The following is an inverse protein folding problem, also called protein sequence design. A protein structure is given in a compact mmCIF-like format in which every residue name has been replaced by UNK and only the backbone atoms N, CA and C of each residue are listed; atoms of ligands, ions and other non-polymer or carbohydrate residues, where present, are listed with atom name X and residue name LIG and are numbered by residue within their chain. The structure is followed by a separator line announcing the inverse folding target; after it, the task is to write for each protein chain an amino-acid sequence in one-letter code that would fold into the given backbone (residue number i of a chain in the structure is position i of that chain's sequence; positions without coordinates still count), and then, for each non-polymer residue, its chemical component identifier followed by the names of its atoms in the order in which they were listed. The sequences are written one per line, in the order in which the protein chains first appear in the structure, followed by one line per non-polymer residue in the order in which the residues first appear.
data_IF_823866444247
#
_entry.id   IF_823866444247
#
_cell.length_a   1.000
_cell.length_b   1.000
_cell.length_c   1.000
_cell.angle_alpha   90.00
_cell.angle_beta   90.00
_cell.angle_gamma   90.00
#
_symmetry.space_group_name_H-M   'P 1'
#
loop_
_entity.id
_entity.type
_entity.pdbx_description
1 polymer ?
#
# COMPACT_ATOMS: atom_id res chain seq x y z
N UNK A 1 27.06 46.43 76.78
CA UNK A 1 28.42 46.34 76.14
C UNK A 1 27.96 45.30 74.52
N UNK A 2 28.20 45.62 73.55
CA UNK A 2 28.55 44.73 72.38
C UNK A 2 28.17 43.73 72.12
N UNK A 3 27.92 43.31 70.81
CA UNK A 3 27.42 43.77 69.39
C UNK A 3 26.24 43.19 68.56
N UNK A 4 25.81 43.96 67.85
CA UNK A 4 25.18 43.03 66.03
C UNK A 4 26.26 42.97 65.72
N UNK A 5 26.32 41.37 65.24
CA UNK A 5 26.78 41.25 63.36
C UNK A 5 25.38 39.75 63.26
N UNK A 6 24.63 40.60 62.07
CA UNK A 6 23.77 39.35 61.35
C UNK A 6 24.57 38.22 60.63
N UNK A 7 23.99 36.74 60.25
CA UNK A 7 25.01 36.45 59.03
C UNK A 7 23.13 35.22 58.18
N UNK A 8 23.69 35.87 56.92
CA UNK A 8 22.91 35.64 55.90
C UNK A 8 23.28 34.21 55.57
N UNK A 9 21.76 33.33 55.53
CA UNK A 9 22.24 32.15 55.16
C UNK A 9 21.31 31.62 54.17
N UNK A 10 22.03 31.19 52.71
CA UNK A 10 21.12 31.16 51.64
C UNK A 10 20.15 30.49 51.34
N UNK A 11 19.05 30.07 51.33
CA UNK A 11 18.22 29.54 50.73
C UNK A 11 18.50 28.94 49.30
N UNK A 12 18.86 27.93 49.17
CA UNK A 12 19.00 27.27 47.89
C UNK A 12 17.50 26.76 47.49
N UNK A 13 17.47 27.38 46.39
CA UNK A 13 16.02 26.98 45.35
C UNK A 13 16.76 26.47 44.59
N UNK A 14 16.16 24.89 44.85
CA UNK A 14 16.37 23.83 43.71
C UNK A 14 15.20 23.76 42.57
N UNK A 15 15.75 25.04 41.24
CA UNK A 15 15.24 24.62 40.04
C UNK A 15 15.45 23.44 39.58
N UNK A 16 14.26 22.98 39.59
CA UNK A 16 14.17 21.63 38.83
C UNK A 16 13.65 22.26 37.28
N UNK A 17 15.05 21.89 36.97
CA UNK A 17 14.52 22.11 35.28
C UNK A 17 13.80 20.42 34.79
N UNK A 18 12.86 20.59 34.68
CA UNK A 18 12.17 19.49 33.81
C UNK A 18 12.87 19.48 32.29
N UNK A 19 13.53 19.02 32.09
CA UNK A 19 13.98 18.68 30.78
C UNK A 19 13.00 17.47 30.49
N UNK A 20 11.89 18.14 29.59
CA UNK A 20 10.74 17.04 28.46
C UNK A 20 11.51 17.04 27.41
N UNK A 21 12.39 15.33 27.62
CA UNK A 21 12.74 14.92 26.18
C UNK A 21 11.50 14.41 25.27
N UNK A 22 11.21 15.34 24.29
CA UNK A 22 10.36 14.47 23.22
C UNK A 22 11.21 13.81 22.94
N UNK A 23 11.12 11.93 22.94
CA UNK A 23 12.27 10.92 22.25
C UNK A 23 11.31 11.38 20.87
N UNK A 24 11.88 12.24 19.67
CA UNK A 24 11.06 11.99 18.45
C UNK A 24 12.65 11.23 18.17
N UNK A 25 12.68 9.84 18.32
CA UNK A 25 13.70 8.87 17.30
C UNK A 25 13.23 9.42 15.63
N UNK A 26 13.96 10.32 15.67
CA UNK A 26 14.55 10.47 13.68
C UNK A 26 15.14 9.27 13.52
N UNK A 27 14.96 8.97 12.14
CA UNK A 27 15.33 7.48 11.97
C UNK A 27 16.98 8.15 10.90
N UNK A 28 17.88 8.33 11.69
CA UNK A 28 18.99 8.90 10.76
C UNK A 28 19.29 8.06 10.06
N UNK A 29 18.93 8.58 8.44
CA UNK A 29 19.28 7.76 7.42
C UNK A 29 20.41 8.30 7.27
N UNK A 30 21.61 7.55 6.27
CA UNK A 30 23.17 7.56 6.05
C UNK A 30 23.33 8.57 4.96
N UNK A 31 24.43 9.69 5.34
CA UNK A 31 24.55 10.08 4.12
C UNK A 31 24.22 9.74 2.75
N UNK A 32 23.81 9.80 2.13
CA UNK A 32 24.41 9.19 0.23
C UNK A 32 22.89 8.33 0.13
N UNK A 33 21.97 8.16 0.71
CA UNK A 33 21.32 7.04 0.75
C UNK A 33 19.75 7.80 1.13
N UNK A 34 18.82 7.06 0.78
CA UNK A 34 17.22 6.97 1.39
C UNK A 34 16.47 5.88 1.62
N UNK A 35 15.86 5.93 2.77
CA UNK A 35 15.04 4.92 3.36
C UNK A 35 13.70 4.82 2.28
N UNK A 36 13.46 3.62 2.55
CA UNK A 36 11.89 3.26 1.09
C UNK A 36 11.66 1.92 1.83
N UNK A 37 10.44 2.05 2.28
CA UNK A 37 9.39 1.18 2.84
C UNK A 37 8.09 1.15 1.34
N UNK A 38 7.97 -0.26 1.67
CA UNK A 38 7.28 -0.82 0.30
C UNK A 38 5.75 -1.78 1.28
N UNK A 39 4.58 -1.20 1.35
CA UNK A 39 3.80 -1.48 1.72
C UNK A 39 2.46 -2.34 0.95
N UNK A 40 1.78 -3.50 1.54
CA UNK A 40 1.10 -4.42 0.55
C UNK A 40 -0.11 -4.46 1.37
N UNK A 41 -0.99 -4.02 0.81
CA UNK A 41 -2.65 -4.46 0.96
C UNK A 41 -3.62 -5.04 -0.37
N UNK A 42 -4.28 -5.61 0.26
CA UNK A 42 -5.20 -6.45 -1.29
C UNK A 42 -6.79 -5.98 -1.85
N UNK A 43 -6.81 -5.66 -2.75
CA UNK A 43 -8.22 -5.15 -3.38
C UNK A 43 -9.27 -6.72 -3.76
N UNK A 44 -10.91 -6.49 -3.46
CA UNK A 44 -11.71 -7.79 -3.18
C UNK A 44 -11.02 -8.91 -4.39
N UNK A 45 -11.29 -9.70 -3.81
CA UNK A 45 -11.50 -11.18 -4.74
C UNK A 45 -12.74 -12.07 -4.00
N UNK A 46 -13.27 -13.09 -5.10
CA UNK A 46 -14.29 -13.87 -4.98
C UNK A 46 -13.21 -15.58 -4.82
N UNK A 47 -12.30 -15.42 -3.51
CA UNK A 47 -11.59 -16.45 -3.23
C UNK A 47 -11.62 -16.37 -1.89
N UNK A 48 -11.93 -17.59 -1.29
CA UNK A 48 -11.18 -17.66 0.28
C UNK A 48 -10.30 -17.35 0.46
N UNK A 49 -9.00 -17.59 -0.53
CA UNK A 49 -7.56 -17.58 -0.39
C UNK A 49 -6.82 -17.43 -0.80
N UNK A 50 -5.67 -15.99 -1.61
CA UNK A 50 -5.08 -16.08 -2.48
C UNK A 50 -4.09 -16.45 -2.01
N UNK A 51 -3.08 -17.08 -2.26
CA UNK A 51 -1.07 -17.46 -2.03
C UNK A 51 -0.45 -17.09 -3.35
N UNK A 52 0.02 -15.81 -2.82
CA UNK A 52 1.46 -15.15 -3.44
C UNK A 52 3.05 -15.26 -3.26
N UNK A 53 3.57 -16.39 -3.92
CA UNK A 53 4.83 -16.44 -3.40
C UNK A 53 5.41 -15.32 -4.11
N UNK A 54 6.36 -14.53 -2.83
CA UNK A 54 7.23 -13.49 -3.19
C UNK A 54 8.52 -13.88 -3.03
N UNK A 55 9.68 -13.34 -4.25
CA UNK A 55 10.68 -14.04 -4.15
C UNK A 55 11.70 -12.96 -3.75
N UNK A 56 11.64 -11.52 -4.16
CA UNK A 56 12.45 -10.38 -4.22
C UNK A 56 11.59 -9.36 -4.32
N UNK A 57 11.99 -8.38 -3.93
CA UNK A 57 11.44 -6.63 -4.38
C UNK A 57 12.66 -5.63 -4.54
N UNK A 58 12.80 -5.51 -5.77
CA UNK A 58 14.06 -4.60 -6.21
C UNK A 58 13.33 -3.31 -6.44
N UNK A 59 14.30 -2.17 -6.39
CA UNK A 59 14.06 -1.08 -7.03
C UNK A 59 14.77 -0.52 -7.99
N UNK A 60 14.62 -0.09 -9.33
CA UNK A 60 15.62 0.80 -10.11
C UNK A 60 15.87 2.57 -9.67
N UNK A 61 17.06 2.46 -9.29
CA UNK A 61 17.13 4.33 -8.68
C UNK A 61 17.85 4.79 -9.60
N UNK A 62 18.12 5.96 -10.27
CA UNK A 62 18.34 6.74 -11.05
C UNK A 62 19.20 7.56 -10.36
N UNK A 63 20.59 8.02 -10.11
CA UNK A 63 21.37 8.94 -9.35
C UNK A 63 21.51 9.53 -10.41
N UNK A 64 21.60 10.08 -11.44
CA UNK A 64 21.80 11.33 -11.98
C UNK A 64 20.99 12.73 -11.75
N UNK A 65 20.89 13.33 -12.60
CA UNK A 65 20.65 14.96 -12.21
C UNK A 65 19.25 15.21 -13.69
N UNK A 66 18.23 15.99 -12.86
CA UNK A 66 17.47 16.04 -13.68
C UNK A 66 16.59 14.72 -14.37
N UNK A 67 16.54 13.67 -13.60
CA UNK A 67 16.23 12.55 -14.02
C UNK A 67 15.05 12.61 -14.91
N UNK A 68 14.13 13.40 -14.84
CA UNK A 68 12.38 12.78 -15.82
C UNK A 68 12.74 14.78 -16.28
N UNK A 69 13.36 14.77 -16.65
CA UNK A 69 13.04 16.03 -17.44
C UNK A 69 13.31 15.60 -19.10
N UNK A 70 12.16 15.69 -20.07
CA UNK A 70 12.02 14.76 -21.49
C UNK A 70 12.27 13.43 -21.45
N UNK A 71 12.36 12.91 -20.57
CA UNK A 71 12.31 11.57 -20.06
C UNK A 71 11.97 10.98 -21.33
N UNK A 72 12.68 10.28 -22.98
CA UNK A 72 12.04 8.80 -23.51
C UNK A 72 12.48 7.75 -23.56
N UNK A 73 13.18 7.40 -22.34
CA UNK A 73 13.69 5.96 -21.93
C UNK A 73 12.57 5.45 -21.91
N UNK A 74 12.92 4.37 -22.44
CA UNK A 74 11.74 2.76 -23.09
C UNK A 74 12.38 1.86 -21.71
N UNK A 75 11.57 2.57 -20.55
CA UNK A 75 11.45 1.85 -19.22
C UNK A 75 11.13 0.36 -19.16
N UNK A 76 9.91 -0.27 -19.88
CA UNK A 76 10.47 -1.51 -19.72
C UNK A 76 11.19 -2.42 -20.10
N UNK A 77 12.21 -2.02 -21.38
CA UNK A 77 13.42 -2.33 -21.52
C UNK A 77 14.40 -2.00 -20.52
N UNK A 78 14.42 -0.98 -19.84
CA UNK A 78 15.22 -1.37 -19.03
C UNK A 78 15.08 -2.15 -17.69
N UNK A 79 13.95 -2.21 -17.63
CA UNK A 79 13.35 -3.45 -16.72
C UNK A 79 13.24 -4.41 -17.20
N UNK A 80 13.53 -4.60 -18.21
CA UNK A 80 14.52 -6.68 -18.65
C UNK A 80 15.50 -6.75 -18.40
N UNK A 81 16.28 -5.79 -18.42
CA UNK A 81 18.15 -5.96 -18.47
C UNK A 81 18.28 -6.08 -16.93
N UNK A 82 18.79 -7.05 -16.82
CA UNK A 82 19.32 -7.53 -15.89
C UNK A 82 20.36 -7.06 -15.64
N UNK A 83 20.89 -5.74 -15.18
CA UNK A 83 21.94 -5.41 -14.43
C UNK A 83 23.35 -4.74 -15.70
N UNK A 84 23.43 -5.59 -16.81
CA UNK A 84 24.38 -5.29 -17.49
C UNK A 84 24.72 -4.50 -18.87
N UNK A 85 23.64 -4.15 -18.66
CA UNK A 85 23.72 -3.00 -20.49
C UNK A 85 23.02 -1.71 -19.68
N UNK A 86 23.46 -1.34 -18.90
CA UNK A 86 23.20 0.46 -19.24
C UNK A 86 24.12 1.10 -19.01
N UNK A 87 23.91 2.18 -20.67
CA UNK A 87 24.99 3.16 -20.86
C UNK A 87 25.22 3.91 -19.85
N UNK A 88 24.29 4.44 -19.18
CA UNK A 88 24.47 5.75 -18.19
C UNK A 88 24.75 4.77 -16.95
N UNK A 89 25.67 4.50 -16.41
CA UNK A 89 26.43 3.87 -14.91
C UNK A 89 25.54 4.74 -14.00
N UNK A 90 24.68 5.33 -14.20
CA UNK A 90 23.63 5.94 -12.70
C UNK A 90 22.36 5.35 -12.56
N UNK A 91 21.98 4.40 -13.56
CA UNK A 91 20.81 3.41 -13.20
C UNK A 91 21.71 1.91 -12.23
N UNK A 92 20.46 1.66 -10.51
CA UNK A 92 21.11 0.92 -10.21
C UNK A 92 20.09 0.43 -9.60
N UNK A 93 20.14 -1.10 -9.77
CA UNK A 93 19.16 -1.94 -9.14
C UNK A 93 19.41 -2.21 -7.41
N UNK A 94 18.55 -2.17 -6.18
CA UNK A 94 19.09 -1.80 -5.30
C UNK A 94 17.56 -2.95 -4.97
N UNK A 95 17.92 -3.79 -3.52
CA UNK A 95 17.30 -4.79 -3.25
C UNK A 95 16.27 -4.25 -1.84
N UNK A 96 15.27 -4.14 -1.42
CA UNK A 96 14.41 -3.55 -0.85
C UNK A 96 14.70 -4.76 0.57
N UNK A 97 14.70 -5.65 0.82
CA UNK A 97 14.79 -6.86 1.35
C UNK A 97 13.44 -7.54 2.03
N UNK A 98 12.34 -7.67 1.21
CA UNK A 98 11.63 -8.82 1.68
C UNK A 98 11.83 -10.18 2.09
N UNK A 99 10.90 -10.59 3.00
CA UNK A 99 11.18 -11.87 3.44
C UNK A 99 10.51 -13.12 2.35
N UNK A 100 11.16 -14.02 1.94
CA UNK A 100 10.92 -14.47 0.88
C UNK A 100 9.98 -15.66 1.19
N UNK A 101 8.61 -15.47 0.82
CA UNK A 101 7.76 -16.86 1.10
C UNK A 101 6.36 -16.39 0.28
N UNK A 102 5.44 -16.83 0.94
CA UNK A 102 4.37 -17.23 0.29
C UNK A 102 3.22 -16.20 1.36
N UNK A 103 2.78 -14.95 0.92
CA UNK A 103 1.52 -14.48 1.44
C UNK A 103 -0.03 -14.48 1.01
N UNK A 104 -0.77 -14.74 1.85
CA UNK A 104 -2.01 -14.75 1.87
C UNK A 104 -2.52 -13.62 1.62
N UNK A 105 -2.75 -12.78 0.52
CA UNK A 105 -3.02 -11.34 0.15
C UNK A 105 -4.64 -11.40 0.33
N UNK A 106 -5.46 -11.84 0.23
CA UNK A 106 -6.77 -11.80 0.95
C UNK A 106 -7.11 -11.28 2.16
N UNK A 107 -5.53 -11.89 3.33
CA UNK A 107 -5.87 -11.61 4.56
C UNK A 107 -5.70 -9.75 4.50
N UNK A 108 -4.95 -9.01 3.62
CA UNK A 108 -4.63 -7.73 3.86
C UNK A 108 -5.97 -6.99 3.43
N UNK A 109 -6.86 -7.41 3.00
CA UNK A 109 -8.15 -6.70 2.29
C UNK A 109 -8.65 -5.94 3.45
N UNK A 110 -9.87 -5.17 3.52
CA UNK A 110 -10.39 -3.93 4.13
C UNK A 110 -9.80 -3.56 5.34
N UNK A 111 -8.69 -3.26 4.60
CA UNK A 111 -7.92 -1.63 5.29
C UNK A 111 -6.42 -2.56 6.28
N UNK A 112 -6.62 -3.85 5.92
CA UNK A 112 -5.64 -3.78 6.94
C UNK A 112 -4.18 -4.49 5.88
N UNK A 113 -3.02 -3.62 6.07
CA UNK A 113 -1.74 -3.79 5.18
C UNK A 113 -0.53 -4.83 6.14
N UNK A 114 0.60 -4.19 5.44
CA UNK A 114 1.46 -5.13 6.31
C UNK A 114 2.75 -4.49 5.82
N UNK A 115 4.05 -4.26 5.92
CA UNK A 115 5.00 -4.26 5.41
C UNK A 115 5.77 -5.16 4.79
N UNK A 116 5.86 -4.67 3.11
CA UNK A 116 5.80 -6.00 2.58
C UNK A 116 8.07 -5.79 2.57
N UNK A 117 8.39 -4.42 2.57
CA UNK A 117 9.79 -4.63 2.15
C UNK A 117 10.65 -3.15 2.99
N UNK A 118 11.38 -2.82 3.12
CA UNK A 118 11.94 -1.91 3.68
C UNK A 118 13.82 -1.73 3.23
N UNK A 119 14.65 -0.92 3.22
CA UNK A 119 15.69 -0.62 2.77
C UNK A 119 16.16 0.68 2.51
N UNK A 120 17.70 0.90 3.59
CA UNK A 120 18.39 2.12 3.16
C UNK A 120 18.95 2.02 1.53
N UNK A 121 18.35 2.79 0.35
CA UNK A 121 19.12 2.48 -0.55
C UNK A 121 19.59 4.04 -1.65
N UNK A 122 20.75 3.74 -2.26
CA UNK A 122 21.18 5.00 -2.91
C UNK A 122 20.16 5.84 -3.04
N UNK A 123 20.65 6.88 -2.73
CA UNK A 123 19.99 9.14 -2.83
C UNK A 123 19.78 8.65 -4.64
N UNK A 124 18.56 8.82 -4.69
CA UNK A 124 18.21 9.61 -6.59
C UNK A 124 16.64 8.97 -6.68
N UNK A 125 16.06 9.27 -7.90
CA UNK A 125 15.32 8.92 -8.58
C UNK A 125 14.62 7.60 -8.62
N UNK A 126 13.85 6.96 -7.65
CA UNK A 126 13.05 5.96 -7.74
C UNK A 126 12.18 5.56 -9.23
N UNK A 127 12.68 4.77 -10.26
CA UNK A 127 11.91 4.62 -11.64
C UNK A 127 11.30 3.33 -11.37
N UNK A 128 11.48 2.55 -10.84
CA UNK A 128 11.20 1.21 -11.03
C UNK A 128 11.04 0.36 -10.13
N UNK A 129 10.16 -0.20 -9.81
CA UNK A 129 9.66 -1.55 -8.59
C UNK A 129 9.33 -2.35 -9.41
N UNK A 130 10.25 -3.57 -9.24
CA UNK A 130 10.53 -5.19 -10.15
C UNK A 130 10.27 -5.60 -8.61
N UNK A 131 8.90 -6.69 -8.82
CA UNK A 131 8.36 -7.64 -7.55
C UNK A 131 8.74 -8.95 -8.14
N UNK A 132 9.60 -9.81 -7.83
CA UNK A 132 9.90 -11.17 -8.10
C UNK A 132 8.64 -11.92 -7.47
N UNK A 133 8.12 -13.11 -8.45
CA UNK A 133 7.39 -13.59 -8.14
C UNK A 133 8.24 -15.38 -8.52
N UNK A 134 8.03 -16.06 -7.54
CA UNK A 134 8.43 -17.74 -7.22
C UNK A 134 6.69 -18.32 -7.82
N UNK A 135 7.28 -19.83 -7.37
CA UNK A 135 6.38 -20.64 -8.22
C UNK A 135 5.37 -21.42 -7.26
N UNK A 136 4.95 -20.90 -6.30
CA UNK A 136 4.39 -21.74 -5.37
C UNK A 136 2.57 -20.98 -5.16
N UNK A 137 2.51 -20.06 -6.22
CA UNK A 137 0.99 -19.33 -6.23
C UNK A 137 0.21 -20.20 -6.19
N UNK A 138 -0.68 -19.98 -5.40
CA UNK A 138 -2.10 -20.84 -5.14
C UNK A 138 -3.23 -20.52 -4.46
N UNK A 139 -4.44 -20.42 -4.73
CA UNK A 139 -6.40 -20.32 -4.50
C UNK A 139 -6.44 -21.10 -3.79
N UNK A 140 -7.61 -20.45 -3.11
CA UNK A 140 -8.73 -21.22 -2.55
C UNK A 140 -9.91 -20.99 -2.80
N UNK A 141 -10.76 -21.57 -3.37
CA UNK A 141 -12.08 -21.62 -3.89
C UNK A 141 -13.19 -22.86 -3.44
N UNK A 142 -14.03 -21.89 -2.67
CA UNK A 142 -15.19 -23.22 -1.76
C UNK A 142 -14.51 -23.72 -1.61
N UNK A 143 -13.19 -23.66 -0.51
CA UNK A 143 -12.27 -25.08 0.21
C UNK A 143 -11.44 -25.83 -0.35
N UNK A 144 -11.86 -25.35 -1.76
CA UNK A 144 -10.42 -26.75 -2.61
C UNK A 144 -9.60 -25.53 -2.61
N UNK A 145 -8.01 -25.96 -2.88
CA UNK A 145 -6.97 -25.46 -3.23
C UNK A 145 -6.90 -25.55 -5.06
N UNK A 146 -6.61 -24.95 -5.25
CA UNK A 146 -5.90 -25.07 -6.86
C UNK A 146 -4.98 -24.18 -7.21
N UNK A 147 -3.92 -24.57 -8.39
CA UNK A 147 -2.67 -24.26 -8.75
C UNK A 147 -2.82 -22.94 -9.00
N UNK A 148 -2.19 -21.70 -9.13
CA UNK A 148 -2.61 -20.51 -9.25
C UNK A 148 -0.84 -20.03 -10.09
N UNK A 149 -1.41 -20.76 -12.10
CA UNK A 149 -0.10 -20.73 -12.84
C UNK A 149 0.48 -19.15 -12.84
N UNK A 150 2.19 -19.03 -13.69
CA UNK A 150 2.04 -18.14 -14.23
C UNK A 150 1.63 -18.15 -15.78
N UNK A 151 1.08 -17.37 -16.13
CA UNK A 151 0.91 -17.10 -17.63
C UNK A 151 2.24 -18.03 -18.29
N UNK A 152 1.66 -18.45 -19.57
CA UNK A 152 2.82 -19.34 -20.11
C UNK A 152 3.49 -17.86 -21.19
N UNK A 153 5.05 -17.87 -20.97
CA UNK A 153 5.90 -16.40 -21.59
C UNK A 153 5.05 -15.51 -20.31
N UNK A 154 5.13 -15.27 -19.42
CA UNK A 154 5.54 -14.53 -18.17
C UNK A 154 6.97 -14.79 -17.78
N UNK A 155 7.27 -13.56 -17.41
CA UNK A 155 8.53 -13.32 -16.90
C UNK A 155 9.06 -13.60 -15.69
N UNK A 156 8.08 -14.28 -14.53
CA UNK A 156 8.63 -14.05 -13.62
C UNK A 156 8.55 -13.12 -12.50
N UNK A 157 8.37 -12.14 -13.15
CA UNK A 157 8.11 -10.45 -12.47
C UNK A 157 6.89 -9.69 -12.41
N UNK A 158 7.09 -8.32 -11.64
CA UNK A 158 5.81 -7.63 -12.48
C UNK A 158 6.81 -6.68 -11.84
N UNK A 159 6.60 -5.57 -13.09
CA UNK A 159 7.28 -4.19 -13.09
C UNK A 159 6.56 -3.24 -13.01
N UNK A 160 6.63 -2.26 -12.09
CA UNK A 160 5.50 -0.90 -11.43
C UNK A 160 6.54 0.03 -12.42
N UNK A 161 6.50 1.32 -13.20
CA UNK A 161 6.86 2.28 -13.53
C UNK A 161 6.05 3.65 -12.79
N UNK A 162 7.15 4.23 -12.52
CA UNK A 162 7.07 5.41 -11.27
C UNK A 162 7.63 7.17 -12.18
N UNK A 163 6.41 7.59 -11.88
CA UNK A 163 6.60 8.98 -12.50
C UNK A 163 6.84 9.94 -11.61
N UNK A 164 7.52 9.55 -10.31
CA UNK A 164 8.43 10.58 -9.07
C UNK A 164 6.96 11.26 -8.14
N UNK A 165 5.99 11.39 -8.60
CA UNK A 165 4.94 12.05 -7.45
C UNK A 165 3.99 10.60 -6.84
N UNK A 166 4.29 9.63 -6.63
CA UNK A 166 3.40 8.70 -6.57
C UNK A 166 3.99 8.65 -4.67
N UNK A 167 5.61 9.05 -4.62
CA UNK A 167 5.70 8.37 -3.00
C UNK A 167 5.03 9.27 -1.89
N UNK A 168 5.07 9.11 -0.71
CA UNK A 168 5.49 10.15 0.58
C UNK A 168 6.76 9.72 1.44
N UNK A 169 7.33 11.38 1.38
CA UNK A 169 8.15 11.57 1.76
C UNK A 169 7.67 11.46 3.49
N UNK A 170 7.68 10.96 4.05
CA UNK A 170 7.41 11.09 5.64
C UNK A 170 7.56 11.70 6.70
N UNK A 171 9.23 11.90 6.48
CA UNK A 171 10.33 12.29 7.16
C UNK A 171 11.51 12.52 6.22
N UNK A 172 12.34 13.14 6.55
CA UNK A 172 13.52 13.52 5.39
C UNK A 172 14.33 12.55 5.10
N UNK A 173 14.56 12.31 3.92
CA UNK A 173 15.13 10.91 3.00
C UNK A 173 14.53 9.89 3.57
N UNK A 174 12.82 9.84 3.66
CA UNK A 174 12.43 8.29 4.24
C UNK A 174 11.00 8.51 3.42
N UNK A 175 10.79 8.01 2.69
CA UNK A 175 9.77 7.83 1.41
C UNK A 175 8.93 6.45 1.78
N UNK A 176 7.95 6.24 1.41
CA UNK A 176 6.97 5.02 1.57
C UNK A 176 5.82 4.67 0.93
N UNK A 177 5.37 4.06 -0.05
CA UNK A 177 4.07 3.45 -0.64
C UNK A 177 3.89 2.56 -0.29
N UNK A 178 2.41 2.35 -0.72
CA UNK A 178 1.21 1.15 -0.47
C UNK A 178 0.86 0.28 -1.95
N UNK A 179 1.38 -1.19 -1.91
CA UNK A 179 1.11 -1.49 -3.19
C UNK A 179 -0.22 -2.14 -2.82
N UNK A 180 -1.38 -1.89 -4.13
CA UNK A 180 -2.86 -2.54 -3.74
C UNK A 180 -2.83 -3.70 -4.80
N UNK A 181 -2.76 -4.75 -4.71
CA UNK A 181 -3.32 -5.95 -5.29
C UNK A 181 -4.40 -6.15 -6.06
N UNK A 182 -5.03 -6.11 -7.09
CA UNK A 182 -6.28 -6.36 -7.39
C UNK A 182 -6.68 -7.78 -8.01
N UNK A 183 -6.79 -8.92 -6.79
CA UNK A 183 -7.10 -9.96 -6.98
C UNK A 183 -7.88 -10.45 -8.08
N UNK A 184 -9.33 -9.53 -8.47
CA UNK A 184 -10.26 -9.43 -9.07
C UNK A 184 -9.68 -9.74 -10.42
N UNK A 185 -8.57 -8.69 -10.93
CA UNK A 185 -8.11 -8.51 -12.15
C UNK A 185 -6.76 -9.28 -12.42
N UNK A 186 -6.18 -9.78 -11.47
CA UNK A 186 -5.14 -10.80 -11.44
C UNK A 186 -5.29 -12.08 -11.17
N UNK A 187 -6.32 -12.41 -11.07
CA UNK A 187 -6.89 -14.18 -11.18
C UNK A 187 -7.22 -14.35 -12.37
N UNK A 188 -6.94 -14.96 -13.66
CA UNK A 188 -7.59 -15.09 -14.70
C UNK A 188 -8.54 -16.73 -14.32
N UNK A 189 -9.28 -17.64 -15.27
CA UNK A 189 -9.79 -18.84 -15.19
C UNK A 189 -9.62 -19.16 -16.56
N UNK A 190 -9.12 -20.09 -17.04
CA UNK A 190 -8.83 -20.34 -18.49
C UNK A 190 -9.07 -22.08 -18.65
N UNK A 191 -9.73 -22.72 -19.68
CA UNK A 191 -10.04 -24.29 -19.70
C UNK A 191 -9.82 -24.61 -18.04
N UNK A 192 -10.82 -24.96 -17.28
CA UNK A 192 -10.66 -24.97 -15.29
C UNK A 192 -9.61 -24.96 -14.71
N UNK A 193 -8.85 -24.13 -15.33
CA UNK A 193 -6.95 -24.01 -14.53
C UNK A 193 -7.24 -22.22 -13.98
N UNK A 194 -6.60 -22.04 -13.13
CA UNK A 194 -6.32 -20.83 -12.77
C UNK A 194 -5.24 -20.16 -13.16
N UNK A 195 -4.85 -18.61 -13.58
CA UNK A 195 -3.56 -18.12 -13.74
C UNK A 195 -3.22 -16.99 -13.22
N UNK A 196 -2.43 -16.66 -12.80
CA UNK A 196 -1.58 -15.48 -12.39
C UNK A 196 -1.36 -14.10 -13.42
N UNK A 197 -1.95 -12.93 -13.65
CA UNK A 197 -1.32 -11.96 -14.31
C UNK A 197 -1.52 -10.64 -13.34
N UNK A 198 -0.71 -10.47 -12.37
CA UNK A 198 -0.68 -10.06 -11.40
C UNK A 198 -0.69 -8.62 -11.81
N UNK A 199 -1.67 -7.61 -10.73
CA UNK A 199 -2.43 -5.94 -11.27
C UNK A 199 -1.83 -5.55 -10.27
N UNK A 200 -1.34 -4.14 -10.00
CA UNK A 200 -1.37 -3.45 -8.79
C UNK A 200 -1.77 -2.31 -9.07
N UNK A 201 -2.11 -1.50 -7.99
CA UNK A 201 -2.76 -0.66 -8.00
C UNK A 201 -1.47 0.14 -6.86
N UNK A 202 -1.55 1.50 -6.76
CA UNK A 202 -0.08 2.26 -5.61
C UNK A 202 -1.30 3.42 -5.15
N UNK A 203 -0.74 3.75 -3.99
CA UNK A 203 -0.85 5.10 -3.05
C UNK A 203 -0.75 5.44 -2.14
N UNK A 204 -1.10 6.54 -1.34
CA UNK A 204 -0.15 6.78 -0.33
C UNK A 204 -1.44 7.58 0.50
N UNK A 205 -0.98 6.88 2.10
CA UNK A 205 -2.37 7.18 2.91
C UNK A 205 -2.23 8.97 3.56
N UNK A 206 -1.07 9.57 3.12
CA UNK A 206 -0.84 11.10 3.02
C UNK A 206 -1.71 11.84 2.24
N UNK A 207 -2.25 11.29 1.09
CA UNK A 207 -2.91 12.48 -0.29
C UNK A 207 -4.23 11.64 -0.56
N UNK A 208 -4.62 10.40 0.08
CA UNK A 208 -5.71 10.06 -0.11
C UNK A 208 -6.35 9.06 1.20
N UNK A 209 -7.68 9.55 0.68
CA UNK A 209 -8.75 8.84 1.64
C UNK A 209 -9.42 7.29 1.65
N UNK A 210 -10.14 7.03 2.60
CA UNK A 210 -10.84 5.89 2.15
C UNK A 210 -12.40 6.12 2.63
N UNK A 211 -12.98 4.91 2.39
CA UNK A 211 -14.65 4.87 3.02
C UNK A 211 -14.66 3.62 3.67
N UNK A 212 -15.55 3.47 4.97
CA UNK A 212 -15.68 2.40 5.57
C UNK A 212 -16.67 2.16 5.36
N UNK A 213 -18.01 1.46 6.28
CA UNK A 213 -18.94 0.54 6.94
C UNK A 213 -19.31 -0.49 7.01
N UNK A 214 -20.47 -0.47 7.12
CA UNK A 214 -20.69 -2.45 6.91
C UNK A 214 -22.66 -2.55 6.27
N UNK A 215 -22.48 -3.59 5.43
CA UNK A 215 -23.64 -3.97 5.16
C UNK A 215 -24.18 -5.29 5.43
N UNK A 216 -25.29 -4.97 6.25
CA UNK A 216 -25.81 -6.50 6.40
C UNK A 216 -27.54 -6.44 5.97
N UNK A 217 -27.68 -7.97 5.88
CA UNK A 217 -27.31 -9.09 6.32
C UNK A 217 -26.30 -9.56 5.65
N UNK A 218 -25.27 -10.13 5.61
CA UNK A 218 -24.28 -11.11 5.44
C UNK A 218 -24.77 -12.10 4.22
N UNK A 219 -25.82 -12.59 3.82
CA UNK A 219 -26.77 -13.79 3.49
C UNK A 219 -27.06 -12.97 1.87
N UNK A 220 -27.25 -11.11 1.82
CA UNK A 220 -27.43 -10.67 1.04
C UNK A 220 -26.34 -10.66 -0.27
N UNK A 221 -25.34 -11.29 -0.01
CA UNK A 221 -23.46 -11.19 -0.46
C UNK A 221 -23.78 -10.08 -1.25
N UNK A 222 -23.52 -8.71 -0.96
CA UNK A 222 -23.37 -8.10 -1.53
C UNK A 222 -22.04 -7.81 -1.60
N UNK A 223 -22.07 -6.81 -3.03
CA UNK A 223 -21.01 -6.32 -4.38
C UNK A 223 -20.73 -4.75 -3.90
N UNK A 224 -19.54 -4.12 -3.31
CA UNK A 224 -19.87 -3.04 -3.50
C UNK A 224 -18.89 -2.27 -4.70
N UNK A 225 -19.55 -1.31 -5.18
CA UNK A 225 -18.87 -0.21 -6.06
C UNK A 225 -18.83 0.75 -5.68
N UNK A 226 -17.04 1.57 -5.24
CA UNK A 226 -17.18 2.79 -4.65
C UNK A 226 -16.82 3.68 -6.09
N UNK A 227 -17.68 4.73 -6.24
CA UNK A 227 -17.14 5.26 -7.74
C UNK A 227 -17.48 6.86 -7.51
N UNK A 228 -16.58 7.37 -8.56
CA UNK A 228 -16.65 8.85 -8.70
C UNK A 228 -16.76 8.91 -10.63
N UNK A 229 -17.03 10.41 -10.76
CA UNK A 229 -16.40 10.76 -12.02
C UNK A 229 -15.54 10.02 -12.92
N UNK A 230 -14.50 9.75 -12.67
CA UNK A 230 -13.35 9.26 -12.95
C UNK A 230 -12.52 7.94 -12.39
N UNK A 231 -13.09 7.85 -11.11
CA UNK A 231 -12.76 6.40 -10.38
C UNK A 231 -13.64 4.98 -10.25
N UNK A 232 -12.87 3.92 -9.82
CA UNK A 232 -14.11 2.92 -9.27
C UNK A 232 -13.25 1.68 -8.36
N UNK A 233 -13.22 1.62 -7.26
CA UNK A 233 -12.80 0.68 -6.71
C UNK A 233 -13.94 -0.19 -6.01
N UNK A 234 -13.36 -1.45 -5.40
CA UNK A 234 -14.64 -2.45 -5.36
C UNK A 234 -14.70 -2.45 -3.92
N UNK A 235 -15.11 -3.26 -3.28
CA UNK A 235 -15.29 -3.94 -1.68
C UNK A 235 -16.14 -4.93 -1.70
N UNK A 236 -15.61 -6.31 -1.27
CA UNK A 236 -16.07 -7.27 -0.75
C UNK A 236 -15.88 -6.95 0.88
N UNK A 237 -17.60 -7.33 1.94
CA UNK A 237 -17.82 -7.10 3.10
C UNK A 237 -17.30 -8.13 3.52
N UNK A 238 -16.99 -8.52 4.84
CA UNK A 238 -16.44 -9.79 5.58
C UNK A 238 -17.73 -10.00 6.21
N UNK A 239 -17.58 -11.30 6.62
CA UNK A 239 -18.98 -12.12 7.72
C UNK A 239 -19.42 -11.25 8.20
N UNK A 240 -18.90 -10.06 8.95
CA UNK A 240 -19.56 -9.23 9.50
C UNK A 240 -20.30 -8.19 8.98
N UNK A 241 -20.75 -8.21 7.65
CA UNK A 241 -20.89 -7.20 6.82
C UNK A 241 -19.83 -6.28 6.65
N UNK A 242 -18.44 -5.76 7.31
CA UNK A 242 -17.59 -4.59 7.44
C UNK A 242 -16.36 -4.79 6.53
N UNK A 243 -16.69 -3.75 5.79
CA UNK A 243 -16.02 -3.40 4.33
C UNK A 243 -15.05 -2.30 4.90
N UNK A 244 -14.11 -1.79 4.34
CA UNK A 244 -13.71 -0.36 4.12
C UNK A 244 -12.32 -0.46 2.50
N UNK A 245 -12.51 0.49 2.17
CA UNK A 245 -11.78 1.09 0.72
C UNK A 245 -10.93 2.47 1.32
N UNK A 246 -9.48 2.08 0.52
CA UNK A 246 -8.64 3.02 0.93
C UNK A 246 -7.84 3.31 -0.60
N UNK A 247 -6.92 4.69 -0.85
CA UNK A 247 -6.51 4.94 -1.58
C UNK A 247 -7.79 5.85 -2.74
N UNK A 248 -8.96 6.72 -1.97
CA UNK A 248 -9.67 6.98 -2.83
C UNK A 248 -8.73 8.85 -2.59
N UNK A 249 -8.88 9.47 -4.18
CA UNK A 249 -8.30 10.58 -3.99
C UNK A 249 -9.46 11.69 -3.82
N UNK A 250 -9.25 12.68 -3.52
CA UNK A 250 -10.31 14.03 -3.07
C UNK A 250 -11.54 13.99 -4.26
N UNK A 251 -12.99 13.83 -4.07
CA UNK A 251 -13.96 13.83 -4.58
C UNK A 251 -14.93 13.47 -3.69
N UNK A 252 -16.32 13.39 -5.08
CA UNK A 252 -17.31 12.97 -4.50
C UNK A 252 -17.77 11.58 -4.77
N UNK A 253 -18.24 10.54 -4.21
CA UNK A 253 -18.43 9.31 -4.66
C UNK A 253 -19.24 8.70 -3.98
N UNK A 254 -19.76 7.98 -4.91
CA UNK A 254 -21.23 7.32 -4.41
C UNK A 254 -21.12 5.94 -4.16
N UNK A 255 -21.61 5.04 -3.35
CA UNK A 255 -21.47 3.41 -3.20
C UNK A 255 -22.86 2.32 -3.76
N UNK A 256 -22.91 2.14 -4.30
CA UNK A 256 -23.57 1.39 -5.15
C UNK A 256 -23.46 -0.45 -4.46
N UNK A 257 -24.69 -0.41 -3.63
CA UNK A 257 -24.29 -2.32 -3.00
C UNK A 257 -25.67 -2.91 -4.06
N UNK A 258 -24.56 -3.70 -4.96
CA UNK A 258 -25.54 -4.93 -5.86
C UNK A 258 -25.71 -5.81 -4.63
N UNK A 259 -27.06 -5.85 -4.40
CA UNK A 259 -27.69 -7.27 -3.57
C UNK A 259 -27.80 -8.40 -4.48
N UNK A 260 -27.86 -9.83 -3.80
CA UNK A 260 -28.15 -10.93 -3.94
C UNK A 260 -29.50 -11.70 -2.92
N UNK A 261 -29.58 -12.75 -3.42
CA UNK A 261 -30.87 -13.50 -2.41
C UNK A 261 -31.96 -12.75 -1.85
N UNK A 262 -32.22 -12.20 -3.34
CA UNK A 262 -33.97 -11.46 -3.43
C UNK A 262 -34.06 -9.90 -2.19
N UNK A 263 -32.36 -9.68 -1.98
CA UNK A 263 -32.17 -8.19 -1.31
C UNK A 263 -32.45 -7.26 -2.56
N UNK A 264 -32.43 -5.87 -1.89
CA UNK A 264 -32.82 -4.95 -3.37
C UNK A 264 -31.30 -4.16 -3.06
N UNK A 265 -31.16 -3.83 -3.86
CA UNK A 265 -29.80 -2.91 -4.50
C UNK A 265 -29.96 -1.22 -3.50
N UNK A 266 -28.65 -0.88 -3.58
CA UNK A 266 -29.22 0.63 -2.91
C UNK A 266 -27.68 1.16 -2.77
N UNK A 267 -28.19 2.54 -3.37
CA UNK A 267 -27.10 3.73 -3.83
C UNK A 267 -27.16 4.91 -2.59
N UNK A 268 -25.61 4.98 -1.49
CA UNK A 268 -25.13 5.91 -0.90
C UNK A 268 -24.81 7.31 -1.79
N UNK A 269 -25.36 8.17 -1.59
CA UNK A 269 -24.61 8.98 -2.75
C UNK A 269 -23.91 10.64 -1.55
N UNK A 270 -23.18 11.44 -2.45
CA UNK A 270 -22.67 12.41 -1.96
C UNK A 270 -21.30 11.91 -0.83
N UNK A 271 -20.71 11.55 -1.23
CA UNK A 271 -19.96 10.86 0.20
C UNK A 271 -18.51 11.73 -0.65
N UNK A 272 -18.13 12.72 0.25
CA UNK A 272 -16.86 13.87 0.03
C UNK A 272 -15.32 12.96 0.69
N UNK A 273 -14.49 12.76 0.17
CA UNK A 273 -13.03 12.67 0.43
C UNK A 273 -12.52 13.88 0.17
N UNK A 274 -11.68 14.64 1.24
CA UNK A 274 -10.81 15.43 1.27
C UNK A 274 -10.01 15.41 1.82
N UNK A 275 -8.44 14.97 1.12
CA UNK A 275 -7.61 14.25 1.33
C UNK A 275 -7.24 13.12 1.99
N UNK A 276 -6.72 12.92 3.07
CA UNK A 276 -6.82 11.72 3.76
C UNK A 276 -7.97 11.42 4.70
N UNK A 277 -9.03 12.38 4.70
CA UNK A 277 -9.94 11.38 5.21
C UNK A 277 -10.68 10.45 5.55
N UNK A 278 -11.14 9.97 6.54
CA UNK A 278 -11.69 8.61 6.31
C UNK A 278 -12.91 8.86 7.01
N UNK A 279 -14.22 8.14 6.12
CA UNK A 279 -15.14 8.49 6.06
C UNK A 279 -16.14 7.16 6.17
N UNK A 280 -16.80 7.29 7.55
CA UNK A 280 -17.84 5.83 8.25
C UNK A 280 -19.07 6.31 6.99
N UNK A 281 -20.13 5.44 6.74
CA UNK A 281 -21.05 5.96 6.36
C UNK A 281 -21.88 4.69 7.07
N UNK A 282 -21.53 3.84 8.18
CA UNK A 282 -22.00 3.46 9.37
C UNK A 282 -22.85 1.76 8.91
N UNK A 283 -23.52 1.61 9.18
CA UNK A 283 -24.62 -0.03 8.76
C UNK A 283 -25.37 0.95 7.59
N UNK A 284 -25.22 0.14 7.02
CA UNK A 284 -26.51 -0.54 5.84
C UNK A 284 -26.93 -1.48 6.17
N UNK A 285 -28.81 -1.48 6.35
CA UNK A 285 -29.28 -2.11 6.37
C UNK A 285 -30.09 -2.62 5.17
N UNK A 286 -29.95 -3.87 4.66
CA UNK A 286 -30.57 -4.58 3.56
C UNK A 286 -31.99 -4.56 3.82
N UNK A 287 -32.72 -4.95 2.77
CA UNK A 287 -34.30 -5.01 2.64
C UNK A 287 -34.58 -5.89 1.30
N UNK A 288 -35.79 -7.01 1.56
CA UNK A 288 -35.81 -7.66 0.97
C UNK A 288 -37.08 -6.68 -0.14
#
# INVERSE_FOLDING_TARGET
MKNKIGMVGLLLSAIFIWAACSKSNSVQVPPGTQQVSLYMTDGPGFFDHVYLDIDSVMVLVDTSTNTRNNDTTNWDHVGEDDEHHHPEGSFVWENLHVQPGVYDILSLSNGVDTLLASANIKAGSIRLIRINLGTRNSLVKNSVTYPLNLLPGSKGYVLIQLKGDEWDEYQPGASRLWLDFDVARSVVQWNNQFYLKPVFHFFTEATTGSIAGAVLPYNAYPVLSIYSGTDTAYALPNKKGQFKVRGLKSGSYSVFINASNGYKDTTINNINISGNSNVNIGVIQLHQ
#
